data_IF_345731846466
#
_entry.id   IF_345731846466
#
_cell.length_a   1.000
_cell.length_b   1.000
_cell.length_c   1.000
_cell.angle_alpha   90.00
_cell.angle_beta   90.00
_cell.angle_gamma   90.00
#
_symmetry.space_group_name_H-M   'P 1'
#
loop_
_entity.id
_entity.type
_entity.pdbx_description
1 polymer ?
#
# COMPACT_ATOMS: atom_id res chain seq x y z
N UNK A 1 -33.05 2.45 11.05
CA UNK A 1 -32.30 3.74 11.36
C UNK A 1 -31.29 3.91 12.50
N UNK A 2 -30.49 3.26 13.04
CA UNK A 2 -29.09 3.52 13.36
C UNK A 2 -28.26 2.89 11.98
N UNK A 3 -28.41 2.26 11.22
CA UNK A 3 -27.23 1.97 10.18
C UNK A 3 -27.22 3.27 9.27
N UNK A 4 -28.50 3.81 8.95
CA UNK A 4 -28.40 4.61 8.13
C UNK A 4 -27.46 5.61 8.71
N UNK A 5 -27.67 6.26 10.27
CA UNK A 5 -27.20 7.16 10.52
C UNK A 5 -25.43 7.13 11.13
N UNK A 6 -25.20 5.80 11.01
CA UNK A 6 -23.84 5.05 11.10
C UNK A 6 -22.97 5.71 9.54
N UNK A 7 -23.59 4.59 8.25
CA UNK A 7 -22.94 5.43 7.32
C UNK A 7 -22.78 6.87 6.97
N UNK A 8 -24.53 7.60 7.15
CA UNK A 8 -24.07 8.94 7.22
C UNK A 8 -23.08 9.82 8.06
N UNK A 9 -22.49 9.41 9.11
CA UNK A 9 -21.44 9.69 10.09
C UNK A 9 -19.70 9.43 9.05
N UNK A 10 -19.95 7.71 8.77
CA UNK A 10 -18.62 7.81 8.18
C UNK A 10 -18.61 8.25 6.94
N UNK A 11 -19.35 8.86 6.18
CA UNK A 11 -19.37 9.93 4.99
C UNK A 11 -18.70 11.20 5.28
N UNK A 12 -19.40 11.62 6.52
CA UNK A 12 -19.29 12.89 6.60
C UNK A 12 -18.04 12.78 7.52
N UNK A 13 -17.08 12.20 8.35
CA UNK A 13 -15.78 11.83 8.11
C UNK A 13 -15.39 11.84 7.58
N UNK A 14 -15.51 10.94 6.25
CA UNK A 14 -14.78 10.94 5.08
C UNK A 14 -14.47 12.16 3.99
N UNK A 15 -15.73 12.84 3.97
CA UNK A 15 -15.88 14.28 3.89
C UNK A 15 -15.07 15.23 4.26
N UNK A 16 -14.96 15.08 5.55
CA UNK A 16 -14.16 16.10 6.45
C UNK A 16 -12.94 15.98 5.92
N UNK A 17 -12.15 14.92 6.41
CA UNK A 17 -10.92 14.22 5.81
C UNK A 17 -10.37 14.64 4.37
N UNK A 18 -11.23 14.80 3.67
CA UNK A 18 -10.90 14.82 2.64
C UNK A 18 -10.85 16.50 1.98
N UNK A 19 -11.78 17.42 2.67
CA UNK A 19 -12.12 18.53 3.14
C UNK A 19 -10.41 19.81 3.27
N UNK A 20 -9.96 19.23 4.31
CA UNK A 20 -8.54 19.06 5.13
C UNK A 20 -7.62 18.53 4.12
N UNK A 21 -7.77 17.35 3.67
CA UNK A 21 -6.58 17.31 2.93
C UNK A 21 -6.44 18.53 1.89
N UNK A 22 -7.82 18.79 1.02
CA UNK A 22 -7.51 19.68 0.63
C UNK A 22 -7.04 21.32 0.31
N UNK A 23 -7.59 21.99 1.11
CA UNK A 23 -6.34 22.74 1.89
C UNK A 23 -4.70 22.88 1.81
N UNK A 24 -4.25 21.66 1.37
CA UNK A 24 -2.76 21.25 1.47
C UNK A 24 -2.19 20.55 0.01
N UNK A 25 -3.56 20.13 -0.54
CA UNK A 25 -3.02 19.39 -1.59
C UNK A 25 -2.30 20.27 -2.86
N UNK A 26 -2.50 21.14 -2.94
CA UNK A 26 -1.82 21.38 -4.49
C UNK A 26 -0.21 21.18 -4.38
N UNK A 27 -0.06 22.02 -2.95
CA UNK A 27 1.43 21.74 -2.86
C UNK A 27 1.98 20.08 -2.92
N UNK A 28 1.25 19.43 -2.19
CA UNK A 28 1.63 17.65 -1.94
C UNK A 28 1.77 17.00 -3.19
N UNK A 29 0.78 17.78 -4.41
CA UNK A 29 0.33 17.19 -5.79
C UNK A 29 1.41 17.54 -6.04
N UNK A 30 2.37 18.70 -6.50
CA UNK A 30 3.56 19.60 -7.23
C UNK A 30 4.60 18.21 -6.35
N UNK A 31 4.72 18.28 -4.95
CA UNK A 31 5.78 17.48 -4.56
C UNK A 31 5.39 15.87 -5.40
N UNK A 32 4.48 15.18 -5.79
CA UNK A 32 3.79 14.04 -5.64
C UNK A 32 4.62 13.93 -7.48
N UNK A 33 4.00 14.83 -8.34
CA UNK A 33 4.58 15.02 -9.17
C UNK A 33 6.02 15.46 -9.39
N UNK A 34 6.62 15.82 -8.98
CA UNK A 34 7.95 15.85 -8.54
C UNK A 34 8.50 14.78 -8.77
N UNK A 35 8.36 13.74 -7.36
CA UNK A 35 8.77 12.44 -7.00
C UNK A 35 8.40 11.54 -8.17
N UNK A 36 7.62 11.66 -9.19
CA UNK A 36 7.16 10.47 -9.89
C UNK A 36 7.86 11.09 -11.50
N UNK A 37 8.25 12.28 -11.76
CA UNK A 37 9.08 12.82 -12.77
C UNK A 37 10.34 12.70 -12.30
N UNK A 38 11.09 12.51 -11.45
CA UNK A 38 12.09 12.14 -11.17
C UNK A 38 12.63 10.73 -10.87
N UNK A 39 11.26 9.74 -10.67
CA UNK A 39 12.07 8.46 -11.30
C UNK A 39 11.79 8.18 -12.40
N UNK A 40 11.62 8.94 -13.19
CA UNK A 40 11.91 8.73 -14.75
C UNK A 40 12.94 8.49 -15.15
N UNK A 41 13.79 9.53 -14.36
CA UNK A 41 15.50 9.73 -14.71
C UNK A 41 16.18 8.84 -14.32
N UNK A 42 15.65 8.31 -13.28
CA UNK A 42 16.74 7.30 -12.35
C UNK A 42 16.35 6.07 -12.86
N UNK A 43 17.84 5.40 -13.30
CA UNK A 43 18.02 3.95 -13.09
C UNK A 43 17.37 2.74 -11.60
N UNK A 44 17.63 2.33 -11.93
CA UNK A 44 17.28 0.76 -11.12
C UNK A 44 17.91 1.04 -9.54
N UNK A 45 19.12 1.02 -10.11
CA UNK A 45 19.49 0.94 -8.59
C UNK A 45 19.73 2.48 -7.53
N UNK A 46 19.29 3.30 -8.00
CA UNK A 46 19.19 4.64 -7.77
C UNK A 46 17.81 3.92 -6.89
N UNK A 47 16.77 3.72 -7.97
CA UNK A 47 15.55 3.77 -7.03
C UNK A 47 15.27 2.77 -6.32
N UNK A 48 16.29 1.27 -5.87
CA UNK A 48 16.43 0.77 -5.03
C UNK A 48 17.20 0.85 -4.05
N UNK A 49 18.06 2.17 -3.94
CA UNK A 49 18.42 2.75 -2.84
C UNK A 49 18.01 3.57 -2.02
N UNK A 50 16.60 4.05 -2.53
CA UNK A 50 15.38 4.24 -1.98
C UNK A 50 14.86 4.20 -0.85
N UNK A 51 14.71 4.89 0.57
CA UNK A 51 14.73 4.49 1.80
C UNK A 51 12.97 3.99 1.88
N UNK A 52 12.88 3.13 1.91
CA UNK A 52 10.98 2.52 2.21
C UNK A 52 10.96 3.08 3.70
N UNK A 53 11.69 3.33 4.86
CA UNK A 53 11.34 3.45 6.02
C UNK A 53 12.27 4.66 6.66
N UNK A 54 11.46 5.56 7.45
CA UNK A 54 10.25 5.67 8.02
C UNK A 54 9.41 5.62 6.60
N UNK A 55 8.09 5.46 6.66
CA UNK A 55 6.49 5.35 5.99
C UNK A 55 6.10 7.39 5.99
N UNK A 56 6.80 7.96 6.16
CA UNK A 56 6.79 9.55 6.40
C UNK A 56 6.40 9.69 4.51
N UNK A 57 7.45 8.97 3.85
CA UNK A 57 7.36 10.01 2.18
C UNK A 57 6.35 9.10 1.15
N UNK A 58 5.84 7.94 1.94
CA UNK A 58 4.75 7.26 1.38
C UNK A 58 3.02 7.61 1.87
N UNK A 59 3.24 8.05 3.32
CA UNK A 59 1.77 9.01 3.77
C UNK A 59 1.46 9.72 3.14
N UNK A 60 2.75 10.47 3.07
CA UNK A 60 2.67 12.36 2.27
C UNK A 60 2.04 11.79 0.83
N UNK A 61 2.66 10.82 -0.39
CA UNK A 61 2.34 10.63 -1.20
C UNK A 61 1.19 9.98 -1.68
N UNK A 62 0.67 9.24 -0.68
CA UNK A 62 -1.11 8.37 -0.83
C UNK A 62 -2.01 9.97 -0.50
N UNK A 63 -1.82 10.97 0.29
CA UNK A 63 -2.11 11.89 0.91
C UNK A 63 -2.13 12.55 -0.68
N UNK A 64 -1.01 12.93 -1.32
CA UNK A 64 -1.08 13.69 -2.27
C UNK A 64 -1.85 13.32 -3.60
N UNK A 65 -2.18 11.67 -3.05
CA UNK A 65 -2.87 11.35 -4.30
C UNK A 65 -4.40 10.97 -4.27
N UNK A 66 -5.10 12.01 -3.57
CA UNK A 66 -5.89 11.76 -3.28
C UNK A 66 -6.69 10.62 -2.10
N UNK A 67 -5.43 9.95 -1.36
CA UNK A 67 -6.18 9.35 -0.53
C UNK A 67 -5.58 9.34 0.81
N UNK A 68 -6.34 10.69 1.93
CA UNK A 68 -5.73 11.52 2.99
C UNK A 68 -5.80 10.15 3.94
N UNK A 69 -4.95 10.06 5.31
CA UNK A 69 -4.56 9.38 6.15
C UNK A 69 -6.39 9.24 6.76
N UNK A 70 -7.29 7.99 6.67
CA UNK A 70 -8.21 7.94 7.14
C UNK A 70 -8.77 8.17 9.24
N UNK A 71 -7.78 7.62 10.05
CA UNK A 71 -7.23 8.11 11.56
C UNK A 71 -6.11 8.06 11.88
N UNK A 72 -6.36 8.14 13.07
CA UNK A 72 -4.51 8.94 13.74
C UNK A 72 -4.01 7.28 13.70
N UNK A 73 -4.70 6.62 14.17
CA UNK A 73 -4.07 5.15 13.73
C UNK A 73 -3.70 4.03 12.52
N UNK A 74 -4.32 4.86 11.51
CA UNK A 74 -3.84 4.48 10.35
C UNK A 74 -2.49 4.61 10.23
N UNK A 75 -1.41 3.52 9.54
CA UNK A 75 -0.54 3.88 9.49
C UNK A 75 -0.32 3.27 7.33
N UNK A 76 0.69 4.29 6.81
CA UNK A 76 1.06 3.91 5.71
C UNK A 76 1.71 2.44 5.35
N UNK A 77 1.62 1.57 4.70
CA UNK A 77 2.14 0.45 4.48
C UNK A 77 2.09 0.50 2.83
N UNK A 78 3.56 -0.48 2.87
CA UNK A 78 4.00 -0.49 1.13
C UNK A 78 3.85 -1.92 1.06
N UNK A 79 2.69 -2.06 -0.33
CA UNK A 79 2.35 -3.70 -0.94
C UNK A 79 3.51 -4.14 -1.14
N UNK A 80 4.41 -3.77 -1.71
CA UNK A 80 6.17 -4.18 -1.99
C UNK A 80 6.48 -3.43 -1.49
N UNK A 81 6.96 -4.39 0.05
CA UNK A 81 7.86 -4.20 1.17
C UNK A 81 9.43 -3.89 0.73
N UNK A 82 10.43 -3.10 1.75
CA UNK A 82 11.78 -3.34 1.06
C UNK A 82 12.05 -4.56 1.26
N UNK A 83 13.12 -5.17 2.19
CA UNK A 83 13.68 -6.38 2.26
C UNK A 83 12.80 -7.70 2.31
N UNK A 84 11.39 -7.19 2.96
CA UNK A 84 10.80 -8.09 3.51
C UNK A 84 11.83 -8.92 4.79
N UNK A 85 11.13 -10.11 5.49
CA UNK A 85 11.39 -10.70 7.05
C UNK A 85 12.28 -12.58 6.22
N UNK A 86 11.00 -13.20 5.56
CA UNK A 86 11.21 -14.30 5.00
C UNK A 86 11.36 -15.08 3.56
N UNK A 87 11.30 -13.95 2.66
CA UNK A 87 11.43 -14.32 1.31
C UNK A 87 12.34 -13.27 0.88
N UNK A 88 12.80 -12.86 1.10
CA UNK A 88 14.25 -11.62 1.17
C UNK A 88 14.68 -11.75 -0.45
N UNK A 89 15.00 -12.66 -1.14
CA UNK A 89 15.57 -12.85 -2.84
C UNK A 89 13.93 -12.40 -3.92
N UNK A 90 13.29 -12.92 -3.25
CA UNK A 90 11.73 -12.71 -3.79
C UNK A 90 10.83 -11.13 -3.43
N UNK A 91 11.45 -10.91 -2.15
CA UNK A 91 10.81 -8.96 -2.26
C UNK A 91 11.88 -8.41 -3.15
N UNK A 92 13.34 -8.55 -2.88
CA UNK A 92 14.11 -7.58 -3.70
C UNK A 92 13.91 -7.91 -5.35
N UNK A 93 13.38 -9.35 -5.82
CA UNK A 93 12.71 -9.29 -7.42
C UNK A 93 11.40 -8.52 -7.41
N UNK A 94 10.73 -8.73 -6.76
CA UNK A 94 9.34 -7.71 -6.76
C UNK A 94 9.62 -6.29 -6.80
N UNK A 95 10.65 -5.89 -6.21
CA UNK A 95 11.15 -4.38 -5.47
C UNK A 95 11.49 -4.00 -6.96
N UNK A 96 12.65 -5.13 -7.75
CA UNK A 96 13.47 -4.44 -8.78
C UNK A 96 12.40 -4.76 -10.34
N UNK A 97 10.80 -5.47 -10.00
CA UNK A 97 10.21 -5.39 -10.87
C UNK A 97 9.08 -3.84 -11.20
N UNK A 98 9.10 -3.22 -9.89
CA UNK A 98 8.68 -2.03 -9.58
C UNK A 98 9.32 -0.81 -10.38
N UNK A 99 10.81 -1.43 -10.26
CA UNK A 99 11.89 -0.16 -10.30
C UNK A 99 12.20 -0.08 -11.83
N UNK A 100 12.14 -1.37 -12.78
CA UNK A 100 12.42 -1.40 -14.08
C UNK A 100 11.25 -0.73 -14.93
N UNK A 101 10.06 -0.41 -14.31
CA UNK A 101 9.07 0.66 -14.95
C UNK A 101 9.41 1.87 -13.92
N UNK A 102 9.83 2.21 -13.73
CA UNK A 102 9.94 3.53 -12.49
C UNK A 102 9.11 4.07 -11.65
N UNK A 103 9.12 3.08 -11.20
CA UNK A 103 8.31 3.01 -9.97
C UNK A 103 9.14 3.03 -8.54
N UNK A 104 8.99 3.70 -7.99
CA UNK A 104 9.84 4.10 -7.08
C UNK A 104 8.98 3.58 -5.74
N UNK A 105 9.24 3.42 -5.03
CA UNK A 105 9.22 2.32 -3.69
C UNK A 105 8.30 3.26 -2.59
N UNK A 106 8.40 4.86 -2.56
CA UNK A 106 7.05 5.30 -1.80
C UNK A 106 6.21 6.02 -3.16
N UNK A 107 5.96 4.97 -4.15
CA UNK A 107 4.99 5.44 -5.34
C UNK A 107 3.44 5.29 -4.37
N UNK A 108 2.56 5.64 -4.61
CA UNK A 108 1.38 5.72 -3.84
C UNK A 108 0.69 4.73 -3.74
N UNK A 109 0.63 4.21 -5.84
CA UNK A 109 0.49 3.19 -6.58
C UNK A 109 1.23 1.93 -5.25
N UNK A 110 2.01 1.97 -4.61
CA UNK A 110 2.79 1.00 -4.06
C UNK A 110 2.58 1.09 -2.72
N UNK A 111 1.24 1.75 -1.91
CA UNK A 111 0.80 2.07 -0.55
C UNK A 111 -0.56 2.15 -0.73
N UNK A 112 -0.49 1.52 0.93
CA UNK A 112 -2.29 1.71 1.21
C UNK A 112 -2.04 1.68 2.81
N UNK A 113 -3.28 2.26 3.56
CA UNK A 113 -3.83 2.36 5.02
C UNK A 113 -4.22 1.63 5.39
N UNK A 114 -3.62 1.05 6.42
CA UNK A 114 -3.78 -0.08 7.07
C UNK A 114 -3.72 0.21 8.90
N UNK A 115 -4.87 -0.29 9.64
CA UNK A 115 -5.06 0.21 10.85
C UNK A 115 -3.43 -0.25 11.61
N UNK A 116 -2.99 0.40 12.38
CA UNK A 116 -1.62 -0.18 13.10
C UNK A 116 -1.57 -0.99 13.84
N UNK A 117 -2.23 -1.68 14.52
CA UNK A 117 -2.82 -2.60 15.41
C UNK A 117 -3.82 -3.50 15.48
N UNK A 118 -3.66 -4.84 15.81
CA UNK A 118 -4.89 -5.49 15.69
C UNK A 118 -6.33 -5.01 16.52
N UNK A 119 -5.76 -4.33 17.68
CA UNK A 119 -6.68 -3.91 18.89
C UNK A 119 -7.65 -2.76 18.36
N UNK A 120 -7.00 -2.06 17.31
CA UNK A 120 -7.75 -1.14 16.36
C UNK A 120 -8.18 -1.38 15.46
N UNK A 121 -8.22 -2.66 15.23
CA UNK A 121 -9.60 -2.82 14.13
C UNK A 121 -10.40 -2.60 14.36
N UNK A 122 -11.78 -2.22 15.54
CA UNK A 122 -12.85 -2.25 15.41
C UNK A 122 -12.94 -0.60 15.37
N UNK A 123 -11.79 0.20 15.39
CA UNK A 123 -11.96 1.62 14.69
C UNK A 123 -11.58 2.22 13.25
N UNK A 124 -11.61 1.01 12.37
CA UNK A 124 -11.20 1.36 10.87
C UNK A 124 -13.31 1.15 10.27
N UNK A 125 -13.50 2.23 10.65
CA UNK A 125 -14.66 2.59 10.04
C UNK A 125 -14.61 3.19 8.37
N UNK A 126 -13.22 3.13 7.55
CA UNK A 126 -12.83 3.45 6.46
C UNK A 126 -12.52 2.14 5.67
N UNK A 127 -12.33 1.23 6.17
CA UNK A 127 -11.78 -0.59 5.35
C UNK A 127 -12.42 -1.38 6.70
N UNK A 128 -13.32 -1.53 6.57
CA UNK A 128 -13.06 -2.31 8.44
C UNK A 128 -13.21 -3.92 8.24
N UNK A 129 -12.68 -4.36 6.96
CA UNK A 129 -11.91 -5.90 6.96
C UNK A 129 -10.89 -5.66 6.06
N UNK A 130 -9.60 -4.54 6.49
CA UNK A 130 -8.47 -4.44 6.01
C UNK A 130 -7.84 -5.35 6.44
N UNK A 131 -6.64 -5.92 6.44
CA UNK A 131 -6.04 -5.68 7.58
C UNK A 131 -5.42 -5.63 8.30
N UNK A 132 -4.81 -5.56 9.97
CA UNK A 132 -3.62 -4.72 10.44
C UNK A 132 -2.38 -4.73 9.90
N UNK A 133 -1.81 -3.64 9.99
CA UNK A 133 -0.86 -3.47 9.42
C UNK A 133 0.91 -4.32 10.28
N UNK A 134 0.90 -4.27 11.54
CA UNK A 134 1.94 -5.09 11.73
C UNK A 134 1.66 -6.50 12.01
N UNK A 135 0.39 -7.07 11.39
CA UNK A 135 0.53 -8.89 11.27
C UNK A 135 0.46 -9.10 10.07
N UNK A 136 0.45 -8.21 9.14
CA UNK A 136 0.32 -8.78 7.57
C UNK A 136 1.94 -9.35 7.36
N UNK A 137 2.78 -8.47 7.35
CA UNK A 137 3.80 -9.13 7.20
C UNK A 137 4.62 -10.23 7.40
N UNK A 138 3.65 -11.08 6.66
CA UNK A 138 4.31 -12.86 6.91
C UNK A 138 4.46 -13.21 6.03
N UNK A 139 5.59 -14.82 5.88
CA UNK A 139 5.83 -15.24 4.86
C UNK A 139 5.11 -15.64 3.95
N UNK A 140 3.35 -16.21 4.19
CA UNK A 140 2.10 -16.08 2.86
C UNK A 140 2.20 -14.88 2.50
N UNK A 141 2.02 -13.96 2.91
CA UNK A 141 2.31 -12.34 2.53
C UNK A 141 3.37 -11.93 1.37
N UNK A 142 4.42 -12.47 2.03
CA UNK A 142 5.79 -12.32 1.18
C UNK A 142 5.54 -13.04 -0.08
N UNK A 143 4.99 -14.19 0.01
CA UNK A 143 4.26 -15.58 -0.97
C UNK A 143 3.55 -14.83 -1.46
N UNK A 144 2.47 -14.30 -1.80
CA UNK A 144 1.32 -13.70 -2.48
C UNK A 144 1.87 -12.42 -3.31
N UNK A 145 2.93 -11.24 -2.67
CA UNK A 145 3.21 -10.26 -3.17
C UNK A 145 3.96 -11.09 -4.30
N UNK A 146 5.28 -12.12 -3.88
CA UNK A 146 6.04 -12.92 -5.35
C UNK A 146 5.24 -13.20 -6.08
N UNK A 147 3.58 -13.84 -6.12
CA UNK A 147 3.33 -14.54 -7.17
C UNK A 147 2.24 -13.50 -7.94
N UNK A 148 2.41 -12.44 -7.30
CA UNK A 148 2.11 -11.04 -8.37
C UNK A 148 3.03 -9.84 -9.14
N UNK A 149 4.26 -10.51 -8.35
CA UNK A 149 5.61 -9.65 -9.28
C UNK A 149 6.51 -10.30 -9.85
N UNK A 150 6.26 -11.90 -9.89
CA UNK A 150 7.49 -12.81 -10.17
C UNK A 150 7.78 -12.71 -11.63
N UNK A 151 6.85 -12.51 -12.65
CA UNK A 151 6.92 -12.38 -14.32
C UNK A 151 8.08 -11.66 -14.96
N UNK A 152 8.76 -12.01 -15.14
CA UNK A 152 9.73 -10.84 -16.09
C UNK A 152 9.16 -10.22 -16.97
N UNK A 153 8.20 -10.34 -17.49
CA UNK A 153 7.84 -10.30 -19.41
C UNK A 153 6.73 -9.08 -18.49
N UNK A 154 6.79 -8.74 -17.62
CA UNK A 154 5.32 -8.04 -16.75
C UNK A 154 5.69 -6.45 -17.69
N UNK A 155 4.42 -5.97 -18.15
CA UNK A 155 4.30 -4.61 -18.92
C UNK A 155 4.13 -3.62 -17.48
N UNK A 156 4.42 -2.29 -17.84
CA UNK A 156 4.16 -1.45 -16.53
C UNK A 156 2.79 -0.76 -16.69
N UNK A 157 1.76 -1.21 -17.47
CA UNK A 157 0.29 -1.51 -17.38
C UNK A 157 -0.43 -2.78 -16.19
N UNK A 158 0.38 -3.97 -16.12
CA UNK A 158 0.71 -5.14 -15.74
C UNK A 158 0.68 -5.25 -14.09
N UNK A 159 1.94 -4.00 -13.94
CA UNK A 159 2.48 -3.90 -12.58
C UNK A 159 1.56 -2.86 -12.13
N UNK A 160 1.07 -2.38 -12.84
CA UNK A 160 0.39 -0.98 -12.03
C UNK A 160 -1.45 -1.51 -11.83
N UNK A 161 -1.63 -2.57 -12.87
CA UNK A 161 -2.95 -3.40 -12.33
C UNK A 161 -2.64 -4.36 -10.98
N UNK A 162 -1.53 -4.74 -10.66
CA UNK A 162 -1.55 -5.84 -9.74
C UNK A 162 -1.25 -4.72 -8.51
N UNK A 163 -0.89 -3.48 -8.47
CA UNK A 163 -0.59 -2.92 -7.55
C UNK A 163 -2.51 -2.34 -7.56
N UNK A 164 -2.74 -1.94 -8.10
CA UNK A 164 -4.26 -1.48 -7.86
C UNK A 164 -4.96 -2.85 -7.45
N UNK A 165 -4.79 -4.32 -7.87
CA UNK A 165 -6.05 -5.13 -7.46
C UNK A 165 -5.58 -5.47 -5.64
N UNK A 166 -4.15 -5.11 -5.93
CA UNK A 166 -3.81 -6.01 -4.35
C UNK A 166 -4.29 -4.63 -3.27
N UNK A 167 -4.47 -3.43 -3.80
CA UNK A 167 -4.89 -2.30 -3.00
C UNK A 167 -5.87 -2.68 -2.60
N UNK A 168 -7.05 -3.20 -3.46
CA UNK A 168 -8.26 -2.90 -3.79
C UNK A 168 -8.87 -4.27 -2.51
N UNK A 169 -7.83 -5.14 -2.86
CA UNK A 169 -8.30 -6.72 -2.22
C UNK A 169 -8.07 -6.36 -0.25
N UNK A 170 -6.85 -5.83 0.11
CA UNK A 170 -6.34 -5.14 1.47
C UNK A 170 -7.14 -4.39 2.09
N UNK A 171 -7.64 -3.43 1.22
CA UNK A 171 -9.39 -2.26 1.84
C UNK A 171 -10.76 -3.17 2.15
N UNK A 172 -10.66 -3.71 0.88
CA UNK A 172 -12.02 -4.52 0.71
C UNK A 172 -12.37 -6.21 1.75
N UNK A 173 -10.90 -6.61 1.95
CA UNK A 173 -10.93 -7.94 3.13
C UNK A 173 -10.79 -8.90 1.74
N UNK A 174 -11.00 -8.88 0.59
CA UNK A 174 -10.90 -9.79 -0.62
C UNK A 174 -9.73 -10.42 -0.63
N UNK A 175 -8.42 -9.83 -0.34
CA UNK A 175 -7.34 -11.06 -0.09
C UNK A 175 -7.52 -12.47 0.44
N UNK A 176 -6.48 -13.04 -0.23
CA UNK A 176 -5.93 -14.93 -0.07
C UNK A 176 -6.62 -14.68 1.80
N UNK A 177 -7.40 -15.27 2.96
CA UNK A 177 -7.02 -15.34 3.94
C UNK A 177 -5.37 -16.23 4.25
N UNK A 178 -5.12 -16.91 3.40
CA UNK A 178 -3.88 -17.83 4.05
C UNK A 178 -2.67 -16.71 3.96
N UNK A 179 -2.41 -15.27 3.59
CA UNK A 179 -1.79 -14.01 4.15
C UNK A 179 -1.47 -13.92 5.72
N UNK A 180 -3.00 -14.18 6.12
CA UNK A 180 -2.74 -13.82 8.02
C UNK A 180 -2.77 -15.17 8.48
N UNK A 181 -2.87 -16.18 7.89
CA UNK A 181 -2.40 -17.35 8.54
C UNK A 181 -0.87 -17.86 8.96
N UNK A 182 -0.78 -18.86 9.54
CA UNK A 182 0.42 -19.65 9.78
C UNK A 182 1.35 -19.51 8.76
N UNK A 183 2.57 -19.61 8.73
CA UNK A 183 3.44 -20.06 7.65
C UNK A 183 3.46 -21.47 6.42
N UNK A 184 2.87 -21.18 5.59
CA UNK A 184 2.94 -22.23 4.60
C UNK A 184 3.26 -22.46 3.36
N UNK A 185 4.30 -23.25 3.81
CA UNK A 185 5.64 -23.53 2.65
C UNK A 185 5.23 -24.17 1.17
N UNK A 186 3.72 -24.72 1.68
CA UNK A 186 3.20 -25.36 0.06
C UNK A 186 1.90 -24.33 -1.02
N UNK A 187 1.91 -23.52 0.00
CA UNK A 187 1.02 -22.22 -1.00
C UNK A 187 1.71 -21.75 -2.04
N UNK A 188 1.14 -21.65 -2.99
CA UNK A 188 1.89 -20.65 -4.02
C UNK A 188 1.48 -19.56 -4.26
N UNK A 189 0.52 -18.70 -3.02
CA UNK A 189 -0.22 -16.98 -3.67
C UNK A 189 -0.98 -16.99 -4.38
N UNK A 190 -1.82 -17.54 -4.69
CA UNK A 190 -3.59 -18.06 -5.14
C UNK A 190 -4.47 -16.69 -4.31
#
# INVERSE_FOLDING_TARGET
MLEAQQRDLDYLKMKRVQLIAHAKVAEMEASLEDYISGNQSKNEYELFKEKHHPTKKLAKNLTASGEPKPTVDHEAHHIVPGKGRYKQAAMESARLTLHMHQIGVNDPKNGVWLMNFKRNIDLNWADPKSPPHRSIHRYNYETWIQDNFSSATMTKQMVNASLIRIKSRLKDGSYPPKIMMKKDVNWKGE
#
